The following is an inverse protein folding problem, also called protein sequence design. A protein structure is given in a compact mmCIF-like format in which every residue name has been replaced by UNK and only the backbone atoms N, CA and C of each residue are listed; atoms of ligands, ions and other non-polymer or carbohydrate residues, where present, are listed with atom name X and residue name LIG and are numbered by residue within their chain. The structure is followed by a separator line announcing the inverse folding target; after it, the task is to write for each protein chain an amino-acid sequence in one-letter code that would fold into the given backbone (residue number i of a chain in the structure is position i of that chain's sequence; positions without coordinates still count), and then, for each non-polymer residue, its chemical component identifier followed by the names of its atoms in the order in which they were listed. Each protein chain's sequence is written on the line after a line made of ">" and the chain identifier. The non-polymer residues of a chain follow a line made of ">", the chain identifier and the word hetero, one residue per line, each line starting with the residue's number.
data_IF_696004898513
#
_entry.id   IF_696004898513
#
_cell.length_a   1.000
_cell.length_b   1.000
_cell.length_c   1.000
_cell.angle_alpha   90.00
_cell.angle_beta   90.00
_cell.angle_gamma   90.00
#
_symmetry.space_group_name_H-M   'P 1'
#
loop_
_entity.id
_entity.type
_entity.pdbx_description
1 polymer ?
#
# COMPACT_ATOMS: atom_id res chain seq x y z
N UNK A 1 30.43 4.22 10.86
CA UNK A 1 28.49 4.32 10.37
C UNK A 1 28.53 5.69 9.77
N UNK A 2 29.06 6.74 9.76
CA UNK A 2 28.82 8.03 8.93
C UNK A 2 29.01 7.93 7.45
N UNK A 3 30.03 6.99 7.05
CA UNK A 3 30.74 6.58 5.73
C UNK A 3 29.62 5.26 5.03
N UNK A 4 28.76 4.37 6.33
CA UNK A 4 28.16 3.59 5.27
C UNK A 4 26.25 4.31 5.33
N UNK A 5 26.01 5.24 5.80
CA UNK A 5 24.95 5.98 5.65
C UNK A 5 25.44 6.91 4.59
N UNK A 6 26.39 7.62 4.51
CA UNK A 6 27.10 8.32 2.76
C UNK A 6 26.96 7.48 1.91
N UNK A 7 27.13 6.35 1.70
CA UNK A 7 27.59 5.63 0.62
C UNK A 7 26.36 4.82 0.22
N UNK A 8 25.07 5.02 1.33
CA UNK A 8 23.89 4.42 0.91
C UNK A 8 23.09 5.03 1.00
N UNK A 9 22.84 6.75 0.72
CA UNK A 9 22.08 7.59 0.79
C UNK A 9 20.95 7.63 1.85
N UNK A 10 21.51 7.64 3.08
CA UNK A 10 20.91 7.23 4.36
C UNK A 10 20.47 8.38 5.17
N UNK A 11 19.56 9.12 5.66
CA UNK A 11 19.81 10.04 6.43
C UNK A 11 19.32 9.59 8.06
N UNK A 12 19.70 10.34 9.30
CA UNK A 12 19.55 10.40 10.31
C UNK A 12 18.03 10.91 11.15
N UNK A 13 17.66 10.05 11.15
CA UNK A 13 16.21 11.06 11.77
C UNK A 13 15.82 11.14 13.00
N UNK A 14 17.13 10.86 14.30
CA UNK A 14 17.08 11.15 15.36
C UNK A 14 17.14 12.84 15.97
N UNK A 15 16.33 13.07 16.49
CA UNK A 15 16.26 14.87 17.17
C UNK A 15 16.32 14.17 18.57
N UNK A 16 18.05 14.74 18.94
CA UNK A 16 17.90 14.69 20.30
C UNK A 16 17.31 15.15 21.61
N UNK A 17 16.79 16.19 21.10
CA UNK A 17 15.95 17.02 22.02
C UNK A 17 15.27 16.52 22.59
N UNK A 18 14.44 15.22 22.26
CA UNK A 18 13.19 14.45 22.49
C UNK A 18 14.03 13.65 23.72
N UNK A 19 15.07 13.36 23.69
CA UNK A 19 15.65 13.40 25.52
C UNK A 19 16.07 11.55 24.90
N UNK A 20 17.28 10.85 25.65
CA UNK A 20 18.07 9.68 25.59
C UNK A 20 17.11 8.50 25.25
N UNK A 21 17.38 7.60 24.27
CA UNK A 21 16.66 6.32 24.17
C UNK A 21 17.19 4.93 25.17
N UNK A 22 18.28 5.43 25.67
CA UNK A 22 18.75 4.79 26.86
C UNK A 22 18.94 5.52 28.05
N UNK A 23 18.28 4.96 29.46
CA UNK A 23 18.44 5.30 30.65
C UNK A 23 18.26 3.69 31.84
N UNK A 24 19.72 4.07 32.26
CA UNK A 24 19.59 2.85 33.30
C UNK A 24 20.25 3.46 34.93
N UNK A 25 20.33 2.75 35.48
CA UNK A 25 20.82 3.93 36.80
C UNK A 25 21.93 3.96 37.07
N UNK A 26 23.02 3.54 35.82
CA UNK A 26 24.58 3.85 35.51
C UNK A 26 24.91 4.70 34.64
N UNK A 27 24.15 4.28 33.65
CA UNK A 27 24.39 5.08 32.19
C UNK A 27 22.85 5.61 31.17
N UNK A 28 22.93 6.79 30.67
CA UNK A 28 22.11 7.44 30.04
C UNK A 28 22.80 8.11 28.71
N UNK A 29 22.07 7.82 27.93
CA UNK A 29 22.74 7.29 26.15
C UNK A 29 21.67 7.29 25.42
N UNK A 30 22.40 7.67 24.04
CA UNK A 30 21.51 7.44 22.32
C UNK A 30 22.11 6.08 21.81
N UNK A 31 21.91 5.06 22.56
CA UNK A 31 22.55 4.16 21.13
C UNK A 31 21.37 3.61 20.05
N UNK A 32 20.26 4.30 20.02
CA UNK A 32 19.46 3.83 19.35
C UNK A 32 19.16 4.37 18.21
N UNK A 33 18.98 4.15 16.55
CA UNK A 33 19.29 4.85 15.56
C UNK A 33 18.02 4.78 14.54
N UNK A 34 17.46 5.90 13.92
CA UNK A 34 16.51 5.30 13.09
C UNK A 34 17.21 6.36 11.73
N UNK A 35 17.43 5.63 11.16
CA UNK A 35 18.44 5.71 9.53
C UNK A 35 16.81 5.28 8.55
N UNK A 36 16.62 6.70 7.64
CA UNK A 36 15.44 6.12 6.11
C UNK A 36 16.47 7.00 4.90
N UNK A 37 15.79 6.34 3.92
CA UNK A 37 16.26 7.22 2.65
C UNK A 37 16.47 8.48 2.78
N UNK A 38 17.09 9.34 2.31
CA UNK A 38 17.07 10.37 1.88
C UNK A 38 15.64 11.19 1.08
N UNK A 39 15.64 9.86 0.26
CA UNK A 39 14.01 10.44 -0.72
C UNK A 39 12.81 10.24 0.17
N UNK A 40 13.05 10.28 1.04
CA UNK A 40 11.45 9.59 2.17
C UNK A 40 11.33 10.42 3.40
N UNK A 41 12.65 11.00 4.24
CA UNK A 41 12.94 11.32 4.77
C UNK A 41 11.55 12.60 5.25
N UNK A 42 11.71 13.57 4.45
CA UNK A 42 10.21 14.42 4.51
C UNK A 42 9.20 13.79 5.16
N UNK A 43 8.66 12.56 4.59
CA UNK A 43 7.56 12.51 5.23
C UNK A 43 7.63 11.50 6.51
N UNK A 44 8.92 11.20 7.02
CA UNK A 44 8.94 11.67 8.49
C UNK A 44 8.31 12.99 9.47
N UNK A 45 7.31 12.52 10.45
CA UNK A 45 6.67 13.35 11.27
C UNK A 45 6.72 12.66 12.78
N UNK A 46 6.56 13.96 13.46
CA UNK A 46 6.24 13.30 15.14
C UNK A 46 7.38 12.69 15.93
N UNK A 47 8.43 12.42 15.04
CA UNK A 47 9.51 11.75 15.66
C UNK A 47 9.45 12.37 16.70
N UNK A 48 10.20 11.02 17.99
CA UNK A 48 10.49 11.72 19.44
C UNK A 48 10.37 10.12 20.10
N UNK A 49 10.60 10.50 21.53
CA UNK A 49 10.80 9.50 22.50
C UNK A 49 9.37 9.48 23.32
N UNK A 50 8.66 8.30 23.24
CA UNK A 50 7.69 8.10 24.25
C UNK A 50 7.89 8.37 25.20
N UNK A 51 6.88 8.74 26.44
CA UNK A 51 6.94 8.55 27.98
C UNK A 51 5.98 7.74 28.11
N UNK A 52 6.42 6.58 28.04
CA UNK A 52 5.24 5.45 28.12
C UNK A 52 6.83 3.90 28.79
N UNK A 53 6.51 3.52 29.77
CA UNK A 53 7.30 2.32 30.47
C UNK A 53 7.16 1.78 28.95
N UNK A 54 8.52 1.52 28.72
CA UNK A 54 9.00 0.22 27.81
C UNK A 54 9.58 -1.21 28.66
N UNK A 55 8.92 -1.37 29.95
CA UNK A 55 10.01 -2.38 30.63
C UNK A 55 11.96 -2.80 30.08
N UNK A 56 12.67 -2.04 29.42
CA UNK A 56 13.68 -2.00 29.39
C UNK A 56 13.75 -0.68 29.56
N UNK A 57 15.36 -0.71 29.48
CA UNK A 57 16.78 0.45 29.84
C UNK A 57 15.88 1.55 28.93
N UNK A 58 16.11 0.58 27.53
CA UNK A 58 15.30 1.22 26.23
C UNK A 58 14.04 2.10 26.14
N UNK A 59 14.03 3.38 25.72
CA UNK A 59 12.66 3.89 25.50
C UNK A 59 11.75 4.01 24.51
N UNK A 60 10.83 3.78 24.38
CA UNK A 60 10.07 3.77 22.99
C UNK A 60 10.48 5.11 21.80
N UNK A 61 11.19 4.63 20.73
CA UNK A 61 10.94 5.78 19.68
C UNK A 61 9.39 5.77 18.67
N UNK A 62 9.19 6.89 18.64
CA UNK A 62 7.78 6.77 18.26
C UNK A 62 7.99 7.93 16.67
N UNK A 63 7.37 7.56 15.51
CA UNK A 63 7.53 8.96 14.51
C UNK A 63 6.26 7.86 13.53
N UNK A 64 5.56 9.22 12.72
CA UNK A 64 4.73 9.18 11.53
C UNK A 64 5.42 9.06 10.47
N UNK A 65 4.95 8.11 9.23
CA UNK A 65 5.19 8.35 7.85
C UNK A 65 3.87 8.80 7.66
N UNK A 66 4.05 10.21 6.86
CA UNK A 66 2.83 10.99 6.13
C UNK A 66 3.24 10.62 4.66
N UNK A 67 2.34 9.51 4.03
CA UNK A 67 2.38 9.47 2.45
C UNK A 67 0.69 10.06 2.03
N UNK A 68 0.69 10.74 1.02
CA UNK A 68 -0.37 11.29 0.60
C UNK A 68 -0.82 10.16 -0.21
N UNK A 69 -0.48 9.39 -0.56
CA UNK A 69 -0.73 8.06 -0.94
C UNK A 69 -0.30 6.78 -0.66
N UNK A 70 -0.81 6.51 0.88
CA UNK A 70 -0.68 5.11 0.88
C UNK A 70 -1.14 4.26 -0.13
N UNK A 71 -0.92 3.20 -0.65
CA UNK A 71 -1.25 1.98 -1.36
C UNK A 71 -2.24 1.64 -0.35
N UNK A 72 -3.16 2.26 -0.04
CA UNK A 72 -4.31 1.08 1.11
C UNK A 72 -3.88 -0.07 1.16
N UNK A 73 -3.34 -0.70 1.68
CA UNK A 73 -2.78 -2.10 2.01
C UNK A 73 -3.04 -3.08 0.77
N UNK A 74 -2.08 -3.28 -0.05
CA UNK A 74 -1.92 -3.70 -1.33
C UNK A 74 -3.17 -5.15 -1.25
N UNK A 75 -4.10 -5.20 -1.20
CA UNK A 75 -5.66 -5.53 -1.67
C UNK A 75 -5.77 -5.99 -2.95
N UNK A 76 -6.83 -6.68 -3.09
CA UNK A 76 -7.70 -6.93 -4.14
C UNK A 76 -9.46 -7.43 -3.84
N UNK A 77 -9.74 -6.98 -4.98
CA UNK A 77 -11.40 -6.81 -4.61
C UNK A 77 -11.43 -8.51 -4.84
N UNK A 78 -12.37 -9.26 -3.77
CA UNK A 78 -13.17 -10.75 -3.86
C UNK A 78 -14.35 -10.34 -5.26
N UNK A 79 -13.90 -10.01 -6.49
CA UNK A 79 -15.25 -9.64 -7.15
C UNK A 79 -15.82 -11.16 -7.74
N UNK A 80 -15.67 -12.26 -7.36
CA UNK A 80 -15.97 -13.42 -7.98
C UNK A 80 -17.58 -13.11 -6.50
N UNK A 81 -17.46 -12.69 -5.60
CA UNK A 81 -18.43 -12.99 -4.51
C UNK A 81 -18.96 -11.40 -4.14
N UNK A 82 -20.35 -11.36 -4.31
CA UNK A 82 -20.85 -9.92 -3.96
C UNK A 82 -21.64 -8.98 -4.93
N UNK A 83 -21.29 -9.81 -6.04
CA UNK A 83 -22.00 -9.10 -7.57
C UNK A 83 -23.50 -8.47 -7.38
N UNK A 84 -23.85 -9.27 -7.09
CA UNK A 84 -25.47 -8.97 -6.43
C UNK A 84 -25.67 -7.26 -5.84
N UNK A 85 -24.78 -7.08 -4.58
CA UNK A 85 -25.22 -5.94 -3.57
C UNK A 85 -24.06 -4.67 -4.83
N UNK A 86 -22.95 -5.33 -5.36
CA UNK A 86 -22.37 -4.30 -6.29
C UNK A 86 -23.15 -3.91 -7.27
N UNK A 87 -23.95 -4.87 -8.71
CA UNK A 87 -24.79 -4.13 -9.27
C UNK A 87 -25.79 -3.72 -8.58
N UNK A 88 -26.73 -4.04 -7.21
CA UNK A 88 -27.49 -3.03 -6.69
C UNK A 88 -27.48 -1.70 -6.29
N UNK A 89 -25.52 -1.88 -5.94
CA UNK A 89 -25.89 -0.14 -6.17
C UNK A 89 -25.19 0.54 -6.99
N UNK A 90 -24.93 0.21 -8.18
CA UNK A 90 -25.02 0.67 -9.38
C UNK A 90 -26.46 1.10 -10.31
N UNK A 91 -27.44 0.02 -9.75
CA UNK A 91 -28.65 0.59 -10.73
C UNK A 91 -29.18 1.66 -10.24
N UNK A 92 -28.63 2.03 -8.83
CA UNK A 92 -29.43 3.18 -8.31
C UNK A 92 -29.09 4.13 -8.43
N UNK A 93 -28.38 4.73 -9.68
CA UNK A 93 -27.37 5.40 -10.35
C UNK A 93 -27.51 5.68 -11.42
N UNK A 94 -28.01 4.39 -12.30
CA UNK A 94 -27.96 4.09 -14.01
C UNK A 94 -28.63 4.96 -14.37
N UNK A 95 -30.17 5.53 -14.02
CA UNK A 95 -31.21 6.27 -14.65
C UNK A 95 -30.64 7.46 -14.56
N UNK A 96 -29.41 8.52 -14.08
CA UNK A 96 -29.03 9.58 -13.77
C UNK A 96 -27.96 9.40 -15.14
N UNK A 97 -27.19 8.22 -15.01
CA UNK A 97 -26.17 8.25 -15.63
C UNK A 97 -26.43 8.34 -17.56
N UNK A 98 -27.55 7.56 -17.83
CA UNK A 98 -28.06 7.57 -19.34
C UNK A 98 -28.51 8.82 -19.69
N UNK A 99 -29.20 9.93 -18.39
CA UNK A 99 -29.47 11.57 -18.85
C UNK A 99 -27.84 11.91 -18.87
N UNK A 100 -27.21 11.91 -18.24
CA UNK A 100 -25.42 12.35 -18.39
C UNK A 100 -25.00 12.04 -19.56
N UNK A 101 -25.40 10.62 -20.17
CA UNK A 101 -25.02 10.23 -21.33
C UNK A 101 -25.39 11.25 -22.45
N UNK A 102 -27.05 11.52 -22.63
CA UNK A 102 -27.26 12.08 -24.04
C UNK A 102 -27.17 13.34 -23.66
N UNK A 103 -26.12 13.99 -22.79
CA UNK A 103 -25.66 15.46 -22.71
C UNK A 103 -24.14 15.52 -22.80
N UNK A 104 -23.75 14.49 -23.40
CA UNK A 104 -22.21 14.95 -23.96
C UNK A 104 -21.97 15.44 -24.98
N UNK A 105 -21.76 16.15 -25.75
CA UNK A 105 -21.37 17.51 -26.71
C UNK A 105 -20.06 17.31 -27.35
N UNK A 106 -19.10 17.04 -26.83
CA UNK A 106 -17.68 17.01 -27.28
C UNK A 106 -17.07 16.06 -25.83
N UNK A 107 -15.53 15.70 -26.58
CA UNK A 107 -14.74 14.61 -25.63
C UNK A 107 -14.46 15.52 -24.72
N UNK A 108 -13.97 16.59 -24.13
CA UNK A 108 -13.74 16.88 -22.69
C UNK A 108 -14.94 16.52 -21.64
N UNK A 109 -16.18 16.96 -22.29
CA UNK A 109 -17.18 16.56 -21.81
C UNK A 109 -17.50 15.04 -21.60
N UNK A 110 -16.87 14.08 -22.39
CA UNK A 110 -16.70 13.08 -22.70
C UNK A 110 -15.89 12.50 -21.56
N UNK A 111 -14.63 12.75 -21.92
CA UNK A 111 -13.54 12.68 -20.96
C UNK A 111 -13.58 12.68 -19.42
N UNK A 112 -14.61 13.85 -19.09
CA UNK A 112 -15.05 13.94 -17.57
C UNK A 112 -16.12 12.90 -16.98
N UNK A 113 -16.84 12.55 -18.21
CA UNK A 113 -17.78 11.84 -17.96
C UNK A 113 -17.34 10.43 -17.52
N UNK A 114 -16.52 9.56 -18.26
CA UNK A 114 -15.78 8.26 -18.37
C UNK A 114 -14.63 8.32 -16.62
N UNK A 115 -14.59 9.73 -16.69
CA UNK A 115 -13.63 9.54 -15.15
C UNK A 115 -14.30 9.25 -14.00
N UNK A 116 -15.53 10.15 -13.79
CA UNK A 116 -16.62 10.36 -13.48
C UNK A 116 -17.41 8.75 -12.63
N UNK A 117 -17.90 8.18 -13.82
CA UNK A 117 -17.69 6.88 -14.18
C UNK A 117 -17.16 5.62 -13.54
N UNK A 118 -15.53 5.98 -14.07
CA UNK A 118 -15.00 5.20 -13.31
C UNK A 118 -14.89 5.19 -11.77
N UNK A 119 -14.58 6.07 -11.45
CA UNK A 119 -15.16 6.51 -9.67
C UNK A 119 -16.06 5.86 -9.19
N UNK A 120 -17.40 6.21 -9.83
CA UNK A 120 -19.20 5.51 -9.59
C UNK A 120 -18.77 3.97 -9.34
N UNK A 121 -17.47 3.49 -10.03
CA UNK A 121 -17.78 1.90 -10.45
C UNK A 121 -16.69 1.10 -9.26
N UNK A 122 -15.53 2.47 -9.18
CA UNK A 122 -14.48 2.23 -7.81
C UNK A 122 -15.54 2.08 -6.64
N UNK A 123 -15.97 3.24 -6.58
CA UNK A 123 -16.78 3.37 -4.82
C UNK A 123 -17.62 2.44 -4.82
N UNK A 124 -18.62 2.13 -5.89
CA UNK A 124 -19.68 0.79 -5.67
C UNK A 124 -18.89 -0.46 -5.52
N UNK A 125 -17.14 -0.89 -5.92
CA UNK A 125 -16.85 -2.06 -5.53
C UNK A 125 -16.03 -1.65 -4.35
N UNK A 126 -15.69 -0.45 -3.50
CA UNK A 126 -15.11 -0.12 -2.10
C UNK A 126 -16.50 -0.57 -1.14
N UNK A 127 -17.59 -0.01 -1.77
CA UNK A 127 -18.68 -0.20 -0.57
C UNK A 127 -19.10 -1.55 -0.24
N UNK A 128 -18.67 -2.11 -1.63
CA UNK A 128 -19.81 -3.59 -1.64
C UNK A 128 -19.50 -4.65 -1.28
N UNK A 129 -18.11 -5.00 -2.11
CA UNK A 129 -17.08 -5.67 -2.53
C UNK A 129 -16.38 -6.39 -1.25
N UNK A 130 -16.14 -7.56 -0.93
CA UNK A 130 -14.81 -7.92 0.74
C UNK A 130 -13.29 -7.56 -0.49
N UNK A 131 -12.58 -7.13 0.66
CA UNK A 131 -11.13 -6.58 0.25
C UNK A 131 -10.31 -7.66 1.02
N UNK A 132 -9.35 -8.39 0.13
CA UNK A 132 -8.42 -9.41 0.38
C UNK A 132 -6.99 -8.76 0.48
N UNK A 133 -6.36 -8.41 1.84
CA UNK A 133 -5.29 -8.83 1.63
C UNK A 133 -3.98 -9.11 0.82
N UNK A 134 -3.31 -8.83 0.29
CA UNK A 134 -2.05 -9.20 -0.59
C UNK A 134 -1.51 -9.90 1.13
N UNK A 135 -1.63 -11.63 1.16
CA UNK A 135 -0.38 -11.89 2.57
C UNK A 135 0.73 -11.43 2.02
N UNK A 136 0.98 -10.63 3.00
CA UNK A 136 2.76 -10.67 2.92
C UNK A 136 3.37 -12.12 4.03
N UNK A 137 3.98 -12.87 3.01
CA UNK A 137 4.95 -14.30 3.91
C UNK A 137 4.74 -14.20 5.54
N UNK A 138 4.27 -14.87 6.21
CA UNK A 138 3.86 -15.06 7.49
C UNK A 138 5.22 -14.25 8.14
N UNK A 139 5.09 -13.09 8.62
CA UNK A 139 6.26 -12.55 9.77
C UNK A 139 6.14 -12.82 10.97
N UNK A 140 6.83 -13.95 11.61
CA UNK A 140 6.87 -14.16 12.73
C UNK A 140 6.64 -12.72 13.58
N UNK A 141 5.60 -13.38 14.36
CA UNK A 141 4.29 -11.87 15.79
C UNK A 141 4.73 -12.77 17.14
N UNK A 142 4.99 -12.40 18.01
CA UNK A 142 4.64 -13.09 19.24
C UNK A 142 3.47 -12.39 19.86
N UNK A 143 3.18 -11.29 19.36
CA UNK A 143 1.97 -9.79 19.64
C UNK A 143 0.69 -10.83 19.25
N UNK A 144 -0.17 -10.98 20.62
CA UNK A 144 -1.40 -11.39 20.99
C UNK A 144 -2.38 -10.09 21.53
N UNK A 145 -4.03 -10.52 21.46
CA UNK A 145 -4.30 -9.59 22.04
C UNK A 145 -4.40 -9.20 23.67
N UNK A 146 -4.42 -10.23 24.31
CA UNK A 146 -3.90 -10.51 25.85
C UNK A 146 -3.10 -9.87 26.39
N UNK A 147 -1.56 -9.72 25.30
CA UNK A 147 -0.56 -8.83 25.63
C UNK A 147 -0.68 -7.51 25.49
N UNK A 148 -1.59 -6.66 24.22
CA UNK A 148 -2.26 -5.64 24.18
C UNK A 148 -3.27 -5.10 25.24
N UNK A 149 -4.19 -6.11 26.02
CA UNK A 149 -5.07 -5.73 26.77
C UNK A 149 -3.96 -5.67 28.40
N UNK A 150 -3.38 -6.59 28.74
CA UNK A 150 -2.05 -6.59 29.58
C UNK A 150 -1.35 -5.42 29.75
N UNK A 151 -0.59 -4.70 28.46
CA UNK A 151 0.15 -3.39 28.20
C UNK A 151 -0.64 -2.62 28.50
N UNK A 152 -2.07 -2.11 28.05
CA UNK A 152 -2.49 -1.21 27.82
C UNK A 152 -3.06 -0.94 29.36
N UNK A 153 -3.07 -2.26 30.30
CA UNK A 153 -4.00 -2.20 32.22
C UNK A 153 -2.49 -1.46 32.62
N UNK A 154 -1.40 -2.09 32.18
CA UNK A 154 -0.12 -1.54 32.73
C UNK A 154 0.26 0.01 32.42
N UNK A 155 0.16 0.96 31.73
CA UNK A 155 0.00 2.16 30.80
C UNK A 155 -0.64 2.99 31.19
N UNK A 156 -1.95 2.26 31.98
CA UNK A 156 -3.14 3.24 32.59
C UNK A 156 -2.33 3.26 33.87
N UNK A 157 -2.39 1.90 34.74
CA UNK A 157 -1.85 2.37 36.34
C UNK A 157 -0.36 3.45 35.83
N UNK A 158 0.25 3.24 35.23
CA UNK A 158 1.69 3.67 35.32
C UNK A 158 1.15 5.62 35.51
N UNK A 159 0.61 6.02 34.09
CA UNK A 159 -0.05 7.20 34.23
C UNK A 159 -0.62 7.89 35.71
N UNK A 160 -1.43 6.92 35.97
CA UNK A 160 -2.50 7.07 37.24
C UNK A 160 -1.61 7.34 38.68
N UNK A 161 -0.55 6.13 39.03
CA UNK A 161 1.17 6.45 39.95
C UNK A 161 1.69 7.54 39.35
N UNK A 162 2.17 7.98 38.04
CA UNK A 162 2.71 9.04 38.12
C UNK A 162 1.86 10.74 38.21
N UNK A 163 1.02 10.49 38.00
CA UNK A 163 -0.20 11.71 37.77
C UNK A 163 -0.11 11.90 39.99
N UNK A 164 -0.44 11.03 40.59
CA UNK A 164 -0.62 10.82 42.16
C UNK A 164 0.78 11.65 42.54
N UNK A 165 1.28 10.69 41.72
CA UNK A 165 3.29 11.24 42.42
C UNK A 165 3.64 12.79 42.33
N UNK A 166 3.20 13.23 41.26
CA UNK A 166 3.05 14.94 40.59
C UNK A 166 2.43 15.96 41.41
N UNK A 167 0.93 15.26 41.52
CA UNK A 167 0.11 16.03 42.29
C UNK A 167 0.54 16.36 43.95
N UNK A 168 1.27 15.43 44.65
CA UNK A 168 1.56 15.49 46.03
C UNK A 168 0.44 14.59 46.82
N UNK A 169 -0.49 14.13 46.02
CA UNK A 169 -1.32 13.04 46.86
C UNK A 169 -1.15 12.27 48.27
N UNK A 170 -2.18 12.34 48.79
CA UNK A 170 -1.74 11.67 50.34
C UNK A 170 -0.97 10.26 50.44
N UNK A 171 -0.03 10.21 51.02
CA UNK A 171 1.03 9.13 51.19
C UNK A 171 0.33 7.51 50.74
N UNK A 172 -1.10 7.43 51.36
CA UNK A 172 -1.76 6.05 50.78
C UNK A 172 -1.91 5.99 49.38
N UNK A 173 -2.63 7.26 49.03
CA UNK A 173 -3.04 6.61 47.63
C UNK A 173 -1.85 6.69 46.31
N UNK A 174 -0.83 7.34 47.14
CA UNK A 174 0.37 7.10 45.81
C UNK A 174 1.08 5.44 46.32
N UNK A 175 0.87 5.36 47.70
CA UNK A 175 1.73 3.94 47.44
C UNK A 175 0.66 2.99 46.89
N UNK A 176 -0.83 3.04 46.97
CA UNK A 176 -1.51 2.08 46.89
C UNK A 176 -1.83 1.74 45.07
N UNK A 177 -1.52 3.18 44.23
CA UNK A 177 -1.42 3.16 43.08
C UNK A 177 -0.09 2.87 42.51
N UNK A 178 0.74 2.58 43.40
CA UNK A 178 2.23 2.33 43.34
C UNK A 178 2.44 0.79 43.51
N UNK A 179 1.74 -0.10 44.10
CA UNK A 179 1.59 -1.38 44.44
C UNK A 179 0.71 -2.39 43.09
N UNK A 180 -0.75 -1.04 43.29
CA UNK A 180 -1.52 -1.51 41.94
C UNK A 180 -0.52 -1.65 40.73
N UNK A 181 0.08 -0.66 40.03
CA UNK A 181 1.20 -0.49 39.07
C UNK A 181 1.97 -1.75 38.85
N UNK A 182 2.96 -1.84 40.22
CA UNK A 182 4.27 -3.10 40.48
C UNK A 182 3.49 -4.18 40.02
N UNK A 183 2.30 -4.85 40.75
CA UNK A 183 1.59 -5.80 40.12
C UNK A 183 1.15 -6.48 38.98
N UNK A 184 0.76 -5.38 38.41
CA UNK A 184 -0.22 -5.06 37.17
C UNK A 184 0.93 -5.79 36.04
N UNK A 185 2.42 -4.55 36.46
CA UNK A 185 3.47 -4.43 35.41
C UNK A 185 4.85 -6.01 35.55
N UNK A 186 4.29 -6.48 36.66
CA UNK A 186 4.21 -8.25 36.83
C UNK A 186 4.41 -9.20 36.26
N UNK A 187 2.91 -8.97 36.24
CA UNK A 187 1.95 -9.91 35.55
C UNK A 187 2.19 -9.93 33.80
N UNK A 188 1.96 -8.66 33.67
CA UNK A 188 2.47 -8.41 32.15
C UNK A 188 3.58 -9.25 32.01
N UNK A 189 5.40 -8.96 32.68
CA UNK A 189 6.62 -9.62 32.02
C UNK A 189 6.45 -10.81 31.96
N UNK A 190 5.64 -11.10 33.16
CA UNK A 190 5.44 -12.66 33.13
C UNK A 190 4.55 -13.66 31.60
N UNK A 191 3.78 -12.72 31.19
CA UNK A 191 2.38 -12.89 30.52
C UNK A 191 3.89 -12.52 29.05
N UNK A 192 4.40 -11.32 28.89
CA UNK A 192 5.35 -11.36 27.71
C UNK A 192 6.65 -11.91 27.37
N UNK A 193 7.15 -12.67 28.48
CA UNK A 193 8.08 -13.78 27.91
C UNK A 193 8.09 -14.85 28.03
N UNK A 194 6.49 -15.45 28.70
CA UNK A 194 5.63 -16.60 28.24
C UNK A 194 5.68 -16.90 26.72
N UNK A 195 5.42 -15.80 26.54
CA UNK A 195 3.98 -15.55 24.72
C UNK A 195 5.54 -15.32 24.07
N UNK A 196 6.62 -15.05 24.10
CA UNK A 196 7.82 -14.73 23.65
C UNK A 196 8.27 -16.03 23.26
N UNK A 197 8.61 -17.14 24.50
CA UNK A 197 8.86 -17.89 24.28
C UNK A 197 7.75 -19.55 23.54
N UNK A 198 6.91 -19.25 23.91
CA UNK A 198 6.06 -20.03 23.40
C UNK A 198 5.84 -19.58 21.55
N UNK A 199 5.78 -18.78 21.22
CA UNK A 199 5.58 -18.25 19.93
C UNK A 199 7.22 -18.56 19.38
N UNK A 200 8.07 -18.29 19.75
CA UNK A 200 9.29 -18.49 19.47
C UNK A 200 9.58 -20.01 18.87
N UNK A 201 8.77 -20.89 19.63
CA UNK A 201 9.31 -23.01 19.86
C UNK A 201 8.04 -22.96 19.50
N UNK A 202 6.49 -22.32 18.65
CA UNK A 202 6.10 -22.08 17.70
C UNK A 202 7.08 -22.37 16.51
N UNK A 203 7.45 -21.26 16.28
CA UNK A 203 8.32 -20.75 14.84
C UNK A 203 9.06 -21.87 14.82
N UNK A 204 10.26 -22.26 15.94
CA UNK A 204 11.23 -23.11 15.39
C UNK A 204 10.60 -24.53 14.78
N UNK A 205 9.58 -24.80 15.43
CA UNK A 205 9.06 -26.09 15.05
C UNK A 205 8.50 -26.34 13.48
N UNK A 206 7.72 -25.25 13.07
CA UNK A 206 7.16 -24.81 12.24
C UNK A 206 8.19 -24.56 11.05
N UNK A 207 9.06 -24.24 11.24
CA UNK A 207 10.43 -23.54 10.44
C UNK A 207 11.23 -24.67 9.79
N UNK A 208 10.32 -24.66 8.08
CA UNK A 208 11.42 -25.45 6.98
C UNK A 208 11.98 -24.98 6.08
N UNK A 209 12.45 -23.61 6.14
CA UNK A 209 12.83 -22.93 5.78
C UNK A 209 14.70 -23.01 6.00
N UNK A 210 15.41 -23.99 5.14
CA UNK A 210 16.75 -24.19 4.95
C UNK A 210 17.52 -23.12 5.38
N UNK A 211 16.87 -22.23 4.31
CA UNK A 211 17.86 -20.61 4.57
C UNK A 211 17.15 -19.56 4.54
N UNK A 212 17.09 -19.15 5.97
CA UNK A 212 15.91 -17.86 5.96
C UNK A 212 16.19 -16.82 5.12
N UNK A 213 15.60 -15.96 5.16
CA UNK A 213 15.04 -14.44 4.92
C UNK A 213 17.06 -13.56 5.39
N UNK A 214 17.21 -13.93 6.50
CA UNK A 214 17.91 -13.37 7.12
C UNK A 214 19.42 -14.12 6.25
N UNK A 215 19.42 -15.25 6.38
CA UNK A 215 20.43 -16.44 6.10
C UNK A 215 20.72 -15.48 4.29
N UNK A 216 19.19 -15.67 3.76
CA UNK A 216 19.61 -14.83 1.86
C UNK A 216 19.66 -13.67 2.09
N UNK A 217 19.92 -12.79 3.09
CA UNK A 217 20.24 -11.31 3.13
C UNK A 217 21.54 -11.11 3.53
N UNK A 218 22.02 -12.02 4.39
CA UNK A 218 23.45 -11.77 4.65
C UNK A 218 24.32 -12.44 3.58
N UNK A 219 24.27 -13.29 2.70
CA UNK A 219 24.78 -13.70 1.88
C UNK A 219 24.46 -13.22 0.41
N UNK A 220 23.90 -12.02 0.10
CA UNK A 220 23.43 -11.75 -0.85
C UNK A 220 22.82 -12.66 -1.77
N UNK A 221 21.74 -13.96 -1.02
CA UNK A 221 21.11 -15.10 -1.71
C UNK A 221 19.25 -14.30 -1.82
N UNK A 222 18.93 -13.20 -1.12
CA UNK A 222 17.92 -12.76 -1.59
C UNK A 222 17.81 -12.18 -2.91
N UNK A 223 17.57 -12.76 -3.39
CA UNK A 223 17.21 -11.73 -5.13
C UNK A 223 16.60 -10.62 -4.78
N UNK A 224 17.23 -9.35 -4.24
CA UNK A 224 16.73 -8.14 -4.51
C UNK A 224 16.66 -7.67 -5.51
N UNK A 225 15.03 -8.10 -6.36
CA UNK A 225 14.80 -7.10 -7.22
C UNK A 225 14.74 -6.04 -7.53
N UNK A 226 15.34 -5.52 -6.68
CA UNK A 226 15.49 -3.57 -6.57
C UNK A 226 16.63 -3.25 -7.42
N UNK A 227 17.42 -4.60 -7.75
CA UNK A 227 18.50 -3.78 -8.87
C UNK A 227 17.76 -4.43 -10.40
N UNK A 228 17.78 -3.13 -10.96
CA UNK A 228 17.17 -3.50 -12.68
C UNK A 228 18.93 -4.09 -13.13
N UNK A 229 18.53 -5.06 -13.71
CA UNK A 229 19.48 -5.84 -14.19
C UNK A 229 19.84 -5.13 -15.71
N UNK A 230 19.61 -4.47 -16.04
CA UNK A 230 20.07 -3.69 -16.97
C UNK A 230 20.94 -2.84 -16.98
N UNK A 231 22.89 -2.68 -17.75
CA UNK A 231 23.37 -2.27 -17.36
C UNK A 231 23.65 -1.69 -19.08
N UNK A 232 23.15 -0.40 -19.38
CA UNK A 232 23.43 0.22 -20.59
C UNK A 232 24.95 0.22 -20.99
N UNK A 233 25.32 -0.16 -22.03
CA UNK A 233 26.63 -0.44 -22.35
C UNK A 233 28.19 -1.10 -21.65
N UNK A 234 27.01 -1.96 -20.73
CA UNK A 234 27.65 -2.71 -19.78
C UNK A 234 28.64 -1.87 -18.63
N UNK A 235 28.69 -0.81 -18.30
CA UNK A 235 28.25 0.21 -16.79
C UNK A 235 27.38 -0.13 -16.17
N UNK A 236 28.16 -0.78 -15.05
CA UNK A 236 27.40 -1.09 -13.35
C UNK A 236 27.40 -0.18 -12.65
N UNK A 237 27.87 1.10 -13.22
CA UNK A 237 27.30 2.28 -12.33
C UNK A 237 26.13 3.56 -12.82
N UNK A 238 26.17 2.62 -13.39
CA UNK A 238 24.88 3.79 -14.50
C UNK A 238 23.57 3.81 -13.05
N UNK A 239 22.98 5.51 -12.85
CA UNK A 239 21.98 5.37 -12.45
C UNK A 239 20.73 4.95 -12.69
N UNK A 240 19.87 4.30 -11.29
CA UNK A 240 18.35 3.73 -11.54
C UNK A 240 17.66 4.40 -12.55
N UNK A 241 17.95 5.88 -12.77
CA UNK A 241 17.22 6.84 -14.16
C UNK A 241 17.89 6.30 -15.51
N UNK A 242 19.10 6.08 -15.40
CA UNK A 242 19.48 6.05 -17.06
C UNK A 242 18.84 4.38 -16.97
N UNK A 243 19.02 3.53 -16.36
CA UNK A 243 18.68 1.88 -16.67
C UNK A 243 17.20 1.90 -16.55
N UNK A 244 16.17 3.20 -15.89
CA UNK A 244 14.91 3.15 -16.36
C UNK A 244 14.78 3.11 -18.10
N UNK A 245 15.58 4.43 -18.19
CA UNK A 245 15.53 5.84 -19.38
C UNK A 245 15.44 4.14 -20.51
N UNK A 246 16.77 3.88 -20.09
CA UNK A 246 17.12 2.68 -21.78
C UNK A 246 16.24 1.52 -22.00
N UNK A 247 15.68 1.24 -20.47
CA UNK A 247 14.12 0.00 -20.76
C UNK A 247 13.23 0.60 -21.45
N UNK A 248 12.90 2.44 -20.69
CA UNK A 248 11.69 2.38 -21.85
C UNK A 248 11.79 2.94 -23.19
N UNK A 249 13.51 3.28 -23.62
CA UNK A 249 13.58 3.80 -24.86
C UNK A 249 13.77 2.19 -25.37
N UNK A 250 14.38 1.03 -24.92
CA UNK A 250 14.45 -0.52 -25.53
C UNK A 250 12.93 -0.80 -25.87
N UNK A 251 12.16 -0.57 -25.15
CA UNK A 251 10.77 -1.49 -25.24
C UNK A 251 10.13 -0.02 -25.93
N UNK A 252 9.97 0.85 -25.59
CA UNK A 252 9.09 1.56 -26.10
C UNK A 252 9.77 2.98 -26.79
N UNK A 253 10.67 2.88 -28.15
CA UNK A 253 11.54 3.31 -28.56
C UNK A 253 10.34 4.53 -29.15
N UNK A 254 10.60 6.26 -28.80
CA UNK A 254 9.90 7.08 -29.29
C UNK A 254 9.55 7.04 -30.93
N UNK A 255 8.72 7.71 -31.97
CA UNK A 255 9.43 7.40 -32.86
C UNK A 255 10.45 8.56 -33.18
N UNK A 256 11.36 7.82 -34.23
CA UNK A 256 12.34 8.54 -34.67
C UNK A 256 12.16 9.62 -35.50
N UNK A 257 12.70 10.89 -35.58
CA UNK A 257 13.00 12.05 -36.37
C UNK A 257 12.24 11.49 -37.65
N UNK A 258 11.47 10.94 -38.70
CA UNK A 258 11.42 10.84 -40.01
C UNK A 258 10.34 9.80 -39.94
N UNK A 259 10.09 8.76 -39.01
CA UNK A 259 9.22 7.98 -38.71
C UNK A 259 7.73 8.33 -38.41
N UNK A 260 7.28 9.51 -38.54
CA UNK A 260 6.22 10.12 -38.46
C UNK A 260 5.17 8.97 -39.55
N UNK A 261 4.77 8.10 -39.38
CA UNK A 261 3.63 7.58 -40.12
C UNK A 261 2.23 8.32 -39.50
N UNK A 262 2.78 9.54 -40.84
CA UNK A 262 1.27 10.23 -41.50
C UNK A 262 0.17 8.99 -41.94
N UNK A 263 0.21 8.46 -41.06
CA UNK A 263 -1.22 7.38 -41.08
C UNK A 263 -2.93 7.89 -41.34
N UNK A 264 -2.47 8.56 -42.22
CA UNK A 264 -3.96 9.43 -42.31
C UNK A 264 -4.74 8.37 -43.52
N UNK A 265 -5.53 6.71 -42.21
CA UNK A 265 -6.55 6.38 -43.29
C UNK A 265 -7.40 7.78 -43.95
N UNK A 266 -7.74 6.65 -45.30
CA UNK A 266 -9.12 7.07 -45.67
C UNK A 266 -10.28 6.70 -44.77
N UNK A 267 -10.59 7.27 -43.82
CA UNK A 267 -11.78 7.11 -42.86
C UNK A 267 -13.12 7.15 -43.59
N UNK A 268 -13.47 5.65 -44.05
CA UNK A 268 -14.16 5.06 -44.93
C UNK A 268 -15.27 5.22 -43.34
N UNK A 269 -16.73 5.51 -44.42
CA UNK A 269 -17.88 5.76 -42.77
C UNK A 269 -17.90 4.21 -42.16
N UNK A 270 -17.00 4.42 -40.66
CA UNK A 270 -17.25 3.63 -39.70
C UNK A 270 -18.70 3.43 -39.19
N UNK A 271 -18.98 2.57 -39.60
CA UNK A 271 -20.19 1.68 -38.86
C UNK A 271 -20.32 1.38 -37.37
N UNK A 272 -21.16 1.93 -37.00
CA UNK A 272 -21.60 2.41 -35.70
C UNK A 272 -21.22 0.64 -35.12
N UNK A 273 -20.86 0.27 -33.46
CA UNK A 273 -20.40 -0.94 -32.95
C UNK A 273 -21.74 -1.35 -32.79
N UNK A 274 -22.11 -2.86 -32.90
CA UNK A 274 -23.41 -3.25 -32.16
C UNK A 274 -23.43 -4.09 -30.97
N UNK A 275 -24.40 -4.46 -30.74
CA UNK A 275 -24.37 -5.23 -29.37
C UNK A 275 -23.70 -6.56 -29.61
N UNK A 276 -23.02 -7.93 -30.69
CA UNK A 276 -22.60 -8.55 -30.87
C UNK A 276 -21.17 -8.23 -30.74
N UNK A 277 -20.80 -7.23 -31.28
CA UNK A 277 -19.07 -6.68 -30.91
C UNK A 277 -18.58 -6.91 -30.15
N UNK A 278 -19.05 -5.67 -28.86
CA UNK A 278 -19.31 -5.88 -27.82
C UNK A 278 -19.16 -7.14 -26.88
N UNK A 279 -20.52 -8.15 -27.31
CA UNK A 279 -20.56 -9.34 -26.58
C UNK A 279 -19.42 -10.16 -27.02
N UNK A 280 -18.61 -9.82 -27.99
CA UNK A 280 -17.69 -10.69 -28.38
C UNK A 280 -16.27 -10.13 -27.67
N UNK A 281 -16.23 -9.14 -27.59
CA UNK A 281 -15.11 -8.12 -26.47
C UNK A 281 -15.26 -8.64 -25.05
N UNK A 282 -16.22 -9.02 -24.57
CA UNK A 282 -16.80 -9.06 -23.11
C UNK A 282 -16.80 -10.36 -22.66
N UNK A 283 -17.33 -11.33 -23.48
CA UNK A 283 -16.46 -12.63 -23.42
C UNK A 283 -15.29 -13.51 -23.75
N UNK A 284 -14.36 -12.47 -24.39
CA UNK A 284 -13.26 -12.89 -24.34
C UNK A 284 -12.38 -12.33 -23.02
N UNK A 285 -12.82 -11.68 -22.14
CA UNK A 285 -12.29 -10.44 -21.22
C UNK A 285 -12.48 -11.96 -20.04
N UNK A 286 -11.34 -12.89 -19.83
CA UNK A 286 -10.91 -13.70 -18.83
C UNK A 286 -10.58 -12.91 -17.49
N UNK A 287 -11.74 -13.74 -16.63
CA UNK A 287 -11.56 -13.28 -15.10
C UNK A 287 -10.75 -13.87 -14.22
N UNK A 288 -9.51 -13.25 -13.07
CA UNK A 288 -8.81 -13.35 -12.82
C UNK A 288 -7.70 -12.63 -13.03
N UNK A 289 -7.43 -11.92 -14.36
CA UNK A 289 -6.71 -11.10 -15.06
C UNK A 289 -6.60 -10.29 -13.76
N UNK A 290 -5.29 -9.29 -13.65
CA UNK A 290 -4.85 -8.15 -12.86
C UNK A 290 -5.47 -7.40 -13.07
N UNK A 291 -6.19 -6.68 -12.17
CA UNK A 291 -6.91 -5.51 -12.47
C UNK A 291 -5.87 -4.14 -12.51
N UNK A 292 -6.13 -3.05 -13.42
CA UNK A 292 -5.31 -1.53 -13.94
C UNK A 292 -5.52 -1.26 -12.84
N UNK A 293 -4.66 0.29 -12.71
CA UNK A 293 -4.48 1.52 -11.57
C UNK A 293 -6.03 1.92 -10.98
N UNK A 294 -7.25 1.51 -11.69
CA UNK A 294 -8.24 1.54 -11.06
C UNK A 294 -8.54 0.43 -9.94
N UNK A 295 -8.19 -0.40 -10.08
CA UNK A 295 -8.37 -1.86 -9.24
C UNK A 295 -10.06 -2.10 -10.05
N UNK A 296 -10.47 -1.89 -10.74
CA UNK A 296 -11.35 -2.58 -11.56
C UNK A 296 -10.88 -4.04 -12.31
N UNK A 297 -11.52 -5.46 -12.23
CA UNK A 297 -11.07 -6.06 -12.76
C UNK A 297 -12.10 -6.36 -13.67
N UNK A 298 -11.63 -7.01 -14.86
CA UNK A 298 -12.75 -7.58 -16.01
C UNK A 298 -14.26 -8.06 -15.81
N UNK A 299 -14.51 -8.75 -14.36
CA UNK A 299 -15.49 -9.50 -13.69
C UNK A 299 -16.31 -8.03 -13.40
N UNK A 300 -16.17 -7.06 -12.67
CA UNK A 300 -16.61 -5.85 -12.74
C UNK A 300 -17.02 -5.03 -13.85
N UNK A 301 -16.22 -4.99 -14.65
CA UNK A 301 -16.69 -4.52 -16.14
C UNK A 301 -17.56 -5.44 -16.87
N UNK A 302 -17.27 -6.50 -16.57
CA UNK A 302 -18.21 -7.67 -17.08
C UNK A 302 -19.79 -7.33 -16.74
N UNK A 303 -19.57 -7.32 -15.15
CA UNK A 303 -20.64 -6.76 -14.21
C UNK A 303 -21.76 -5.59 -14.95
N UNK A 304 -20.86 -4.27 -14.85
CA UNK A 304 -21.42 -2.72 -15.27
C UNK A 304 -22.15 -3.72 -16.94
N UNK A 305 -21.31 -4.07 -17.90
CA UNK A 305 -21.84 -4.42 -19.21
C UNK A 305 -23.13 -5.60 -18.90
N UNK A 306 -23.35 -6.19 -18.10
CA UNK A 306 -24.43 -7.52 -17.99
C UNK A 306 -25.66 -6.31 -17.31
N UNK A 307 -25.47 -5.39 -16.67
CA UNK A 307 -26.50 -4.58 -16.06
C UNK A 307 -27.19 -3.69 -16.76
N UNK A 308 -26.62 -3.15 -17.97
CA UNK A 308 -27.25 -2.77 -18.89
C UNK A 308 -26.12 -2.37 -20.35
N UNK A 309 -26.61 -3.45 -21.42
CA UNK A 309 -25.83 -3.28 -22.44
C UNK A 309 -25.62 -1.87 -23.39
N UNK A 310 -26.81 -2.07 -23.19
CA UNK A 310 -27.46 -0.85 -24.02
C UNK A 310 -26.67 0.70 -23.81
N UNK A 311 -26.67 0.80 -22.95
CA UNK A 311 -25.30 2.19 -22.03
C UNK A 311 -24.49 1.59 -22.33
N UNK A 312 -23.96 0.97 -22.08
CA UNK A 312 -22.35 0.77 -23.05
C UNK A 312 -22.29 0.48 -24.32
N UNK A 313 -23.23 0.25 -24.96
CA UNK A 313 -22.78 0.33 -26.65
C UNK A 313 -22.96 1.91 -26.68
N UNK A 314 -23.90 3.08 -26.24
CA UNK A 314 -23.94 4.50 -26.43
C UNK A 314 -22.70 4.60 -26.37
N UNK A 315 -22.04 4.43 -24.60
CA UNK A 315 -20.84 5.07 -24.28
C UNK A 315 -19.59 4.31 -25.47
N UNK A 316 -19.54 3.44 -25.80
CA UNK A 316 -18.74 3.14 -26.80
C UNK A 316 -18.40 3.74 -27.92
N UNK A 317 -19.95 4.11 -28.42
CA UNK A 317 -20.44 4.58 -29.88
C UNK A 317 -19.75 6.17 -29.94
N UNK A 318 -20.12 6.54 -28.56
CA UNK A 318 -19.95 8.02 -28.36
C UNK A 318 -18.29 8.26 -28.60
N UNK A 319 -17.35 7.64 -27.83
CA UNK A 319 -15.96 7.18 -27.94
C UNK A 319 -15.42 7.44 -29.48
N UNK A 320 -16.58 6.69 -30.43
CA UNK A 320 -15.81 6.32 -31.63
C UNK A 320 -16.08 7.34 -32.41
N UNK A 321 -17.54 7.91 -32.46
CA UNK A 321 -17.97 9.04 -33.03
C UNK A 321 -16.99 10.43 -32.37
N UNK A 322 -16.81 10.64 -31.48
CA UNK A 322 -15.72 11.88 -30.88
C UNK A 322 -14.12 11.69 -31.56
N UNK A 323 -14.01 9.91 -32.26
CA UNK A 323 -12.60 9.89 -32.29
C UNK A 323 -11.82 9.65 -31.03
N UNK A 324 -12.08 9.72 -30.07
CA UNK A 324 -11.30 9.90 -28.99
C UNK A 324 -11.47 8.62 -28.02
N UNK A 325 -10.21 8.46 -27.28
CA UNK A 325 -10.00 7.90 -26.19
C UNK A 325 -9.88 8.24 -25.14
N UNK A 326 -10.31 7.69 -23.45
CA UNK A 326 -10.76 8.91 -22.74
C UNK A 326 -8.89 8.93 -22.12
N UNK A 327 -8.71 9.94 -21.36
CA UNK A 327 -7.61 10.47 -20.50
C UNK A 327 -7.24 9.48 -19.16
N UNK A 328 -8.45 9.22 -18.73
CA UNK A 328 -8.11 8.31 -17.56
C UNK A 328 -7.39 7.13 -17.76
N UNK A 329 -8.15 6.45 -18.96
CA UNK A 329 -8.34 5.00 -19.24
C UNK A 329 -6.11 4.92 -20.18
N UNK A 330 -6.07 5.92 -20.82
CA UNK A 330 -3.84 5.89 -21.16
C UNK A 330 -3.30 5.94 -20.44
N UNK A 331 -3.45 5.55 -19.02
CA UNK A 331 -2.25 5.29 -17.97
C UNK A 331 -2.67 3.82 -17.86
N UNK A 332 -1.23 2.83 -18.24
CA UNK A 332 -1.10 1.88 -17.84
C UNK A 332 0.33 1.76 -16.41
N UNK A 333 -0.18 0.41 -15.89
CA UNK A 333 0.86 0.09 -15.32
C UNK A 333 1.74 -0.99 -15.79
N UNK A 334 3.22 -1.07 -16.11
CA UNK A 334 4.54 -1.62 -16.91
C UNK A 334 4.55 -2.57 -15.65
N UNK A 335 4.60 -3.96 -16.01
CA UNK A 335 5.70 -4.80 -15.51
C UNK A 335 6.26 -5.32 -16.42
N UNK A 336 7.53 -5.71 -16.31
CA UNK A 336 9.02 -5.89 -17.48
C UNK A 336 8.81 -7.68 -16.18
N UNK A 337 8.91 -9.09 -17.54
CA UNK A 337 8.76 -9.98 -16.74
C UNK A 337 10.02 -10.71 -17.95
N UNK A 338 11.27 -10.92 -17.14
CA UNK A 338 12.36 -11.94 -17.39
C UNK A 338 11.38 -13.30 -18.10
N UNK A 339 11.85 -12.92 -19.89
CA UNK A 339 11.33 -14.20 -20.27
C UNK A 339 12.22 -15.52 -19.60
N UNK A 340 12.18 -17.00 -19.10
CA UNK A 340 12.87 -17.81 -18.73
C UNK A 340 13.69 -18.27 -19.69
#
# INVERSE_FOLDING_TARGET
>A
MSEFMASNNLSLANIPEYGPSFISPINVGFPDLTLISTTIFNYIKNWGILDMESHSDHKYIYFNIVIEDLPEADFFFKSKYGQKKFINYLKKHLKIWKLKLKKITNSLYLNTFIQDLVELVKTAAFKTLKKKPKKSAHKFSFWNEDLRKSRNKVSKLFKIYMHNKAINSNVDTVQRSGCDYRKARAEYKKLLLFTKRKAWEVYCLNYNERFGNLFKLIFNKLKSNSSIGVNPNNNPNNSIQDKITFIMDSFFPGQSPGEELNYSPILGPIDPLVLPDLEIVFNGLKGGKAPGLDRIDYRMWRAVYDLDKIFMLDLCNLCFHFNYFPKCLRNARIFFLLKS
#
